data_IF_252145064380
#
_entry.id   IF_252145064380
#
_cell.length_a   1.000
_cell.length_b   1.000
_cell.length_c   1.000
_cell.angle_alpha   90.00
_cell.angle_beta   90.00
_cell.angle_gamma   90.00
#
_symmetry.space_group_name_H-M   'P 1'
#
loop_
_entity.id
_entity.type
_entity.pdbx_description
1 polymer ?
#
# COMPACT_ATOMS: atom_id res chain seq x y z
N UNK A 1 -42.81 27.51 -0.11
CA UNK A 1 -42.26 26.50 0.28
C UNK A 1 -41.40 25.26 -0.67
N UNK A 2 -41.99 24.98 -2.08
CA UNK A 2 -41.18 24.19 -2.91
C UNK A 2 -39.70 24.48 -3.01
N UNK A 3 -39.26 25.36 -3.02
CA UNK A 3 -37.76 26.02 -3.11
C UNK A 3 -36.96 25.77 -1.66
N UNK A 4 -37.78 25.56 -0.61
CA UNK A 4 -36.72 25.59 0.53
C UNK A 4 -36.85 24.02 0.52
N UNK A 5 -37.24 23.45 0.42
CA UNK A 5 -37.33 21.74 0.39
C UNK A 5 -36.59 21.26 -0.36
N UNK A 6 -35.99 21.87 -2.02
CA UNK A 6 -35.32 21.74 -2.74
C UNK A 6 -33.73 21.78 -2.00
N UNK A 7 -33.83 23.13 -1.54
CA UNK A 7 -32.70 23.40 -1.18
C UNK A 7 -31.90 22.41 0.11
N UNK A 8 -32.82 22.42 0.91
CA UNK A 8 -33.14 21.14 2.01
C UNK A 8 -32.00 19.82 1.62
N UNK A 9 -32.75 19.51 0.84
CA UNK A 9 -32.70 18.47 0.06
C UNK A 9 -31.40 18.15 -1.03
N UNK A 10 -31.08 19.10 -1.72
CA UNK A 10 -29.48 19.26 -2.13
C UNK A 10 -28.60 19.30 -1.25
N UNK A 11 -28.85 20.28 -0.17
CA UNK A 11 -27.94 20.53 1.22
C UNK A 11 -27.49 18.94 1.89
N UNK A 12 -28.21 18.02 1.96
CA UNK A 12 -28.44 16.75 2.51
C UNK A 12 -27.65 16.06 1.79
N UNK A 13 -28.05 15.96 0.30
CA UNK A 13 -27.25 14.50 -0.53
C UNK A 13 -25.65 15.74 -0.91
N UNK A 14 -25.63 16.88 -0.73
CA UNK A 14 -24.06 17.33 -0.48
C UNK A 14 -23.42 16.85 0.32
N UNK A 15 -23.82 17.00 1.68
CA UNK A 15 -23.35 16.55 3.12
C UNK A 15 -22.68 14.92 3.19
N UNK A 16 -23.99 13.89 2.66
CA UNK A 16 -23.75 12.76 2.46
C UNK A 16 -22.62 12.61 1.44
N UNK A 17 -22.28 12.70 0.06
CA UNK A 17 -21.19 13.08 -0.41
C UNK A 17 -19.93 13.39 0.40
N UNK A 18 -19.89 14.31 1.28
CA UNK A 18 -18.76 15.34 1.82
C UNK A 18 -18.62 13.44 2.84
N UNK A 19 -19.68 13.77 3.64
CA UNK A 19 -19.42 12.13 4.46
C UNK A 19 -18.77 10.97 3.86
N UNK A 20 -19.38 10.74 2.92
CA UNK A 20 -18.73 9.63 1.77
C UNK A 20 -16.98 9.90 1.50
N UNK A 21 -16.78 10.73 1.16
CA UNK A 21 -15.33 11.12 0.80
C UNK A 21 -14.59 10.90 1.60
N UNK A 22 -15.14 11.76 2.94
CA UNK A 22 -14.45 11.40 3.97
C UNK A 22 -13.79 10.10 4.36
N UNK A 23 -15.11 9.44 5.00
CA UNK A 23 -15.11 8.28 5.04
C UNK A 23 -13.62 7.22 3.72
N UNK A 24 -13.93 7.26 2.78
CA UNK A 24 -12.90 6.90 1.69
C UNK A 24 -11.40 6.81 1.96
N UNK A 25 -10.95 8.55 2.05
CA UNK A 25 -9.83 8.97 2.47
C UNK A 25 -9.20 8.31 3.83
N UNK A 26 -10.39 7.89 5.14
CA UNK A 26 -10.12 7.63 5.93
C UNK A 26 -9.60 6.39 6.15
N UNK A 27 -10.18 5.36 5.17
CA UNK A 27 -9.96 4.25 4.85
C UNK A 27 -9.31 3.53 4.32
N UNK A 28 -8.52 4.47 3.48
CA UNK A 28 -7.56 4.30 2.15
C UNK A 28 -6.46 3.99 2.80
N UNK A 29 -5.59 2.81 2.44
CA UNK A 29 -3.71 2.57 2.33
C UNK A 29 -3.73 3.15 1.80
N UNK A 30 -2.39 4.10 1.48
CA UNK A 30 -0.98 4.29 0.70
C UNK A 30 -0.36 3.10 0.37
N UNK A 31 -0.29 2.92 -1.07
CA UNK A 31 0.83 2.17 -1.88
C UNK A 31 1.85 2.72 -2.56
N UNK A 32 2.24 2.04 -3.00
CA UNK A 32 3.43 1.71 -3.45
C UNK A 32 3.87 1.28 -4.84
N UNK A 33 3.73 1.31 -5.69
CA UNK A 33 4.24 -0.34 -6.71
C UNK A 33 5.18 -0.15 -7.88
N UNK A 34 5.26 -0.76 -8.38
CA UNK A 34 6.41 -1.05 -9.40
C UNK A 34 6.25 -2.21 -10.04
N UNK A 35 6.20 -2.16 -11.65
CA UNK A 35 5.58 -3.54 -12.15
C UNK A 35 6.88 -3.48 -13.67
N UNK A 36 7.42 -4.69 -13.93
CA UNK A 36 8.54 -5.11 -14.93
C UNK A 36 7.36 -5.80 -15.96
N UNK A 37 8.11 -6.38 -16.86
CA UNK A 37 7.36 -7.33 -18.22
C UNK A 37 6.45 -8.59 -17.30
N UNK A 38 7.28 -9.11 -16.29
CA UNK A 38 6.99 -10.45 -16.20
C UNK A 38 5.84 -9.97 -14.63
N UNK A 39 6.25 -9.39 -13.43
CA UNK A 39 6.07 -8.93 -12.50
C UNK A 39 5.67 -8.10 -11.40
N UNK A 40 4.92 -7.82 -10.96
CA UNK A 40 4.62 -6.44 -9.96
C UNK A 40 4.89 -6.89 -8.69
N UNK A 41 5.24 -5.83 -7.56
CA UNK A 41 5.36 -5.42 -6.25
C UNK A 41 4.55 -4.47 -5.92
N UNK A 42 4.02 -4.36 -4.83
CA UNK A 42 3.36 -3.24 -4.05
C UNK A 42 3.77 -3.32 -2.59
N UNK A 43 4.06 -2.16 -2.39
CA UNK A 43 4.23 -1.59 -0.60
C UNK A 43 2.72 -1.23 -0.43
N UNK A 44 2.25 -1.45 0.73
CA UNK A 44 1.37 -0.77 1.56
C UNK A 44 1.50 -0.51 2.68
N UNK A 45 1.56 0.81 2.84
CA UNK A 45 1.59 1.25 4.24
C UNK A 45 0.56 0.79 5.30
N UNK A 46 0.32 0.89 6.51
CA UNK A 46 -0.62 0.52 7.35
C UNK A 46 0.42 1.26 8.52
N UNK A 47 -0.74 1.35 9.76
CA UNK A 47 -0.50 1.63 11.40
C UNK A 47 -0.90 0.74 11.73
N UNK A 48 -0.12 0.07 12.89
CA UNK A 48 -0.84 -0.67 14.03
C UNK A 48 -0.18 -0.31 15.64
N UNK A 49 -1.22 0.40 15.86
CA UNK A 49 -0.99 0.54 17.43
C UNK A 49 0.01 2.02 17.06
N UNK A 50 0.74 2.37 17.34
CA UNK A 50 1.97 3.14 17.07
C UNK A 50 2.97 3.43 15.94
N UNK A 51 2.90 2.14 15.43
CA UNK A 51 4.17 1.66 14.44
C UNK A 51 3.91 1.61 13.07
N UNK A 52 4.46 2.28 12.41
CA UNK A 52 4.51 2.14 10.69
C UNK A 52 4.74 0.69 10.26
N UNK A 53 3.86 0.34 9.52
CA UNK A 53 4.35 -1.50 9.37
C UNK A 53 4.18 -1.43 7.70
N UNK A 54 4.55 -1.86 7.24
CA UNK A 54 4.58 -2.44 5.47
C UNK A 54 4.79 -3.41 5.41
N UNK A 55 3.82 -3.62 4.35
CA UNK A 55 3.02 -5.00 3.70
C UNK A 55 3.60 -4.83 2.21
N UNK A 56 4.49 -6.19 2.19
CA UNK A 56 5.06 -6.21 0.57
C UNK A 56 4.41 -7.05 -0.34
N UNK A 57 3.49 -7.23 -1.35
CA UNK A 57 2.72 -8.11 -2.18
C UNK A 57 3.29 -8.56 -3.73
N UNK A 58 3.35 -9.22 -4.06
CA UNK A 58 4.24 -10.08 -5.21
C UNK A 58 3.13 -9.68 -6.42
N UNK A 59 2.28 -8.50 -6.18
CA UNK A 59 1.49 -8.57 -7.20
C UNK A 59 0.46 -7.29 -7.13
N UNK A 60 0.63 -5.99 -8.20
CA UNK A 60 -0.39 -4.95 -7.73
C UNK A 60 -1.87 -5.08 -7.08
N UNK A 61 -1.89 -4.17 -5.84
CA UNK A 61 -3.21 -4.64 -5.02
C UNK A 61 -3.81 -3.09 -5.11
N UNK A 62 -5.30 -3.34 -5.76
CA UNK A 62 -5.98 -2.36 -6.34
C UNK A 62 -7.00 -2.09 -4.78
N UNK A 63 -7.51 -3.25 -4.38
CA UNK A 63 -8.62 -3.46 -2.79
C UNK A 63 -7.92 -3.99 -1.48
N UNK A 64 -8.45 -3.38 -0.90
CA UNK A 64 -8.53 -4.07 0.34
C UNK A 64 -9.00 -5.52 0.69
N UNK A 65 -9.65 -5.89 -0.15
CA UNK A 65 -10.20 -7.62 -0.50
C UNK A 65 -8.59 -8.43 -1.25
N UNK A 66 -8.29 -7.42 -2.11
CA UNK A 66 -7.23 -8.44 -2.78
C UNK A 66 -6.01 -7.84 -1.85
N UNK A 67 -5.60 -7.18 -0.72
CA UNK A 67 -4.87 -6.97 0.28
C UNK A 67 -5.30 -7.86 1.07
N UNK A 68 -6.59 -8.79 1.63
CA UNK A 68 -6.73 -10.12 2.79
C UNK A 68 -6.48 -11.32 1.86
N UNK A 69 -6.45 -12.00 0.66
CA UNK A 69 -6.58 -12.73 -0.09
C UNK A 69 -5.11 -12.61 -0.85
N UNK A 70 -4.16 -11.86 -0.72
CA UNK A 70 -2.61 -12.38 -1.21
C UNK A 70 -1.87 -12.47 -0.46
N UNK A 71 -0.89 -13.15 -1.23
CA UNK A 71 0.31 -13.31 -0.11
C UNK A 71 1.32 -12.31 -0.12
N UNK A 72 1.89 -11.63 0.80
CA UNK A 72 2.24 -11.05 1.55
C UNK A 72 3.76 -11.50 2.60
N UNK A 73 4.57 -10.41 2.20
CA UNK A 73 5.64 -10.02 3.60
C UNK A 73 5.47 -8.81 4.81
N UNK A 74 5.18 -8.90 5.58
CA UNK A 74 5.04 -7.60 6.60
C UNK A 74 6.16 -7.74 7.80
N UNK A 75 6.29 -6.19 7.78
CA UNK A 75 7.75 -5.55 8.81
C UNK A 75 7.44 -4.70 8.88
N UNK A 76 8.20 -4.02 10.01
CA UNK A 76 8.19 -2.93 10.97
C UNK A 76 9.28 -2.05 10.76
N UNK A 77 9.70 -1.40 9.72
CA UNK A 77 10.75 -0.41 9.09
C UNK A 77 10.85 0.43 10.09
N UNK A 78 12.13 0.60 10.57
CA UNK A 78 12.26 2.09 11.17
C UNK A 78 13.32 3.11 10.27
N UNK A 79 13.55 2.71 9.42
CA UNK A 79 14.34 3.18 8.20
C UNK A 79 13.29 2.90 6.77
N UNK A 80 13.44 3.98 5.74
CA UNK A 80 12.88 3.47 4.35
C UNK A 80 13.35 2.53 4.00
N UNK A 81 12.69 1.76 3.49
CA UNK A 81 12.69 0.26 2.42
C UNK A 81 13.11 0.52 1.54
N UNK A 82 13.88 -0.43 0.89
CA UNK A 82 14.84 0.44 -0.94
C UNK A 82 14.19 -0.98 -1.49
N UNK A 83 14.36 -1.02 -2.80
CA UNK A 83 13.58 -2.60 -3.52
C UNK A 83 15.00 -1.90 -4.93
N UNK A 84 15.28 -3.51 -4.98
CA UNK A 84 15.91 -3.47 -6.82
C UNK A 84 15.42 -4.48 -7.47
N UNK A 85 15.39 -4.34 -8.52
CA UNK A 85 15.51 -5.61 -9.65
C UNK A 85 16.29 -6.32 -9.55
N UNK A 86 16.16 -8.12 -10.05
CA UNK A 86 16.91 -8.78 -10.53
C UNK A 86 17.14 -9.35 -12.01
N UNK A 87 18.13 -9.31 -12.91
CA UNK A 87 18.36 -9.64 -13.94
C UNK A 87 17.23 -10.21 -14.20
N UNK A 88 16.65 -11.38 -13.50
CA UNK A 88 15.46 -12.58 -14.09
C UNK A 88 13.89 -12.24 -14.05
N UNK A 89 13.61 -10.85 -13.79
CA UNK A 89 12.47 -10.25 -13.08
C UNK A 89 12.32 -10.44 -11.81
N UNK A 90 12.84 -10.90 -10.78
CA UNK A 90 12.54 -10.73 -9.42
C UNK A 90 12.87 -9.66 -8.58
N UNK A 91 12.96 -9.17 -8.05
CA UNK A 91 12.71 -7.95 -6.91
C UNK A 91 13.61 -8.54 -5.20
N UNK A 92 14.32 -7.52 -5.30
CA UNK A 92 14.67 -7.44 -3.86
C UNK A 92 14.23 -6.20 -3.09
N UNK A 93 13.90 -6.89 -1.73
CA UNK A 93 13.33 -5.31 -0.99
C UNK A 93 14.51 -5.42 0.57
N UNK A 94 15.00 -4.19 0.48
CA UNK A 94 15.94 -3.99 1.69
C UNK A 94 15.33 -3.57 2.53
N UNK A 95 15.60 -3.98 4.01
CA UNK A 95 14.70 -3.42 5.24
C UNK A 95 15.76 -3.70 6.34
N UNK A 96 15.61 -2.85 7.10
CA UNK A 96 16.43 -2.58 8.39
C UNK A 96 15.74 -4.40 9.63
N UNK A 97 14.98 -4.65 9.28
CA UNK A 97 14.32 -6.27 9.99
C UNK A 97 14.03 -6.82 9.16
N UNK A 98 13.76 -7.76 9.17
CA UNK A 98 13.36 -9.19 8.79
C UNK A 98 11.30 -9.35 8.43
N UNK A 99 11.00 -9.82 7.97
CA UNK A 99 9.22 -10.10 7.63
C UNK A 99 9.27 -10.44 9.34
N UNK A 100 8.18 -10.42 10.08
CA UNK A 100 7.48 -10.86 10.97
C UNK A 100 6.83 -11.73 10.94
N UNK A 101 5.85 -11.40 9.82
CA UNK A 101 4.41 -12.12 8.71
C UNK A 101 5.17 -12.46 7.74
N UNK A 102 4.75 -13.70 6.99
CA UNK A 102 4.95 -14.29 5.76
C UNK A 102 3.48 -15.06 5.68
N UNK A 103 2.74 -14.26 4.42
CA UNK A 103 1.44 -15.36 4.35
C UNK A 103 1.64 -16.17 2.64
N UNK A 104 1.33 -16.59 1.92
CA UNK A 104 1.34 -17.45 1.17
C UNK A 104 2.96 -17.98 0.93
N UNK A 105 3.10 -17.58 -1.24
CA UNK A 105 4.32 -18.25 -1.74
C UNK A 105 4.89 -16.49 -2.29
N UNK A 106 5.43 -15.63 -2.21
CA UNK A 106 6.72 -14.92 -2.73
C UNK A 106 7.83 -14.86 -3.55
N UNK A 107 8.21 -15.76 -4.10
CA UNK A 107 9.35 -16.64 -4.73
C UNK A 107 10.13 -15.22 -5.74
N UNK A 108 9.06 -14.56 -5.99
CA UNK A 108 9.27 -13.56 -7.35
C UNK A 108 10.24 -12.36 -6.02
N UNK A 109 10.08 -12.38 -4.69
CA UNK A 109 10.63 -11.17 -3.82
C UNK A 109 11.03 -11.49 -2.58
N UNK A 110 12.94 -11.24 -2.70
CA UNK A 110 14.19 -11.91 -1.84
C UNK A 110 13.64 -10.31 -0.69
N UNK A 111 13.85 -10.76 0.04
CA UNK A 111 13.85 -9.99 1.32
C UNK A 111 15.69 -9.77 2.11
N UNK A 112 16.38 -8.65 1.84
CA UNK A 112 17.85 -8.57 2.33
C UNK A 112 17.59 -7.49 3.43
N UNK A 113 18.68 -8.03 4.73
CA UNK A 113 18.54 -7.47 5.61
C UNK A 113 19.73 -6.25 4.91
N UNK A 114 19.39 -4.74 5.48
CA UNK A 114 20.44 -3.55 5.42
C UNK A 114 20.38 -2.38 6.06
N UNK A 115 21.21 -1.59 6.48
CA UNK A 115 21.67 -0.72 7.09
C UNK A 115 20.40 0.51 6.59
N UNK A 116 20.74 1.95 7.47
CA UNK A 116 19.71 3.36 6.95
C UNK A 116 20.13 3.42 5.53
N UNK A 117 21.32 3.38 4.78
CA UNK A 117 21.25 3.66 3.46
C UNK A 117 21.72 2.52 2.78
N UNK A 118 20.75 2.12 2.06
CA UNK A 118 21.16 0.57 1.27
C UNK A 118 20.93 1.12 -0.58
N UNK A 119 21.31 0.25 -0.72
CA UNK A 119 21.08 0.50 -2.33
C UNK A 119 20.03 0.31 -3.24
N UNK A 120 19.53 0.74 -4.23
CA UNK A 120 18.48 0.33 -4.62
C UNK A 120 17.06 2.16 -4.57
N UNK A 121 16.19 1.99 -5.07
CA UNK A 121 15.06 2.87 -5.22
C UNK A 121 14.54 2.90 -3.72
N UNK A 122 14.10 3.71 -3.34
CA UNK A 122 13.34 3.81 -2.11
C UNK A 122 11.70 4.08 -2.52
N UNK A 123 11.00 2.70 -1.88
CA UNK A 123 9.69 2.58 -2.38
C UNK A 123 8.67 3.69 -2.04
N UNK A 124 8.70 4.84 -1.46
CA UNK A 124 8.15 6.04 -1.74
C UNK A 124 8.19 6.84 -3.51
N UNK A 125 9.18 6.67 -3.67
CA UNK A 125 9.37 7.12 -5.20
C UNK A 125 8.68 6.19 -6.30
N UNK A 126 8.35 4.90 -5.76
CA UNK A 126 7.61 4.41 -7.34
C UNK A 126 5.99 4.89 -7.25
N UNK A 127 5.57 3.60 -8.43
CA UNK A 127 4.06 4.61 -8.45
C UNK A 127 3.08 4.79 -7.48
N UNK A 128 2.59 6.29 -7.10
CA UNK A 128 1.72 6.25 -5.89
C UNK A 128 0.29 6.03 -6.53
N UNK A 129 -0.55 4.95 -6.22
CA UNK A 129 -1.88 5.09 -5.39
C UNK A 129 -2.90 4.71 -4.05
N UNK A 130 -3.70 5.25 -3.74
CA UNK A 130 -4.56 5.19 -2.45
C UNK A 130 -5.26 3.92 -2.71
N UNK A 131 -4.99 2.54 -2.05
CA UNK A 131 -5.95 1.34 -2.07
C UNK A 131 -6.62 1.70 -1.06
N UNK A 132 -8.03 1.79 -2.08
CA UNK A 132 -9.62 2.33 -1.45
C UNK A 132 -10.35 0.78 -1.60
N UNK A 133 -11.46 0.76 -0.44
CA UNK A 133 -12.14 -0.48 -0.94
C UNK A 133 -11.81 -2.06 -0.80
#
# INVERSE_FOLDING_TARGET
MKNIYFIIKLFVLCSLAIIAYIIIMLLSYESYYYCNDKNCLTFVETIKGRDLVVKVYDKRIYSRLQMKNSSYMEFYPEYIPYFEEYDDGGFVVHSDFKPKIAIGDMNNIKFVLSGYECCGTPYYKLNYYMVIF
#
